data_IF_446492118449
#
_entry.id   IF_446492118449
#
_cell.length_a   1.000
_cell.length_b   1.000
_cell.length_c   1.000
_cell.angle_alpha   90.00
_cell.angle_beta   90.00
_cell.angle_gamma   90.00
#
_symmetry.space_group_name_H-M   'P 1'
#
loop_
_entity.id
_entity.type
_entity.pdbx_description
1 polymer ?
#
# COMPACT_ATOMS: atom_id res chain seq x y z
N UNK A 1 29.26 -2.17 -55.14
CA UNK A 1 27.98 -1.45 -55.55
C UNK A 1 27.24 -1.81 -53.41
N UNK A 2 27.66 -0.79 -52.94
CA UNK A 2 27.07 -0.55 -51.38
C UNK A 2 25.99 -0.54 -51.25
N UNK A 3 24.86 -1.08 -50.76
CA UNK A 3 23.63 -1.24 -50.76
C UNK A 3 23.08 -0.11 -49.70
N UNK A 4 22.74 0.92 -50.07
CA UNK A 4 22.32 2.11 -48.81
C UNK A 4 20.98 1.09 -48.33
N UNK A 5 21.38 0.85 -46.90
CA UNK A 5 19.68 0.46 -45.90
C UNK A 5 19.21 2.16 -45.87
N UNK A 6 17.78 1.96 -46.38
CA UNK A 6 17.12 2.81 -46.30
C UNK A 6 16.92 2.87 -44.52
N UNK A 7 16.69 3.96 -43.86
CA UNK A 7 16.44 3.92 -42.23
C UNK A 7 14.95 4.11 -42.12
N UNK A 8 14.02 3.23 -42.35
CA UNK A 8 12.62 3.35 -41.69
C UNK A 8 12.79 4.45 -41.41
N UNK A 9 12.03 5.30 -40.92
CA UNK A 9 11.78 6.09 -40.12
C UNK A 9 10.52 5.92 -38.88
N UNK A 10 11.07 6.22 -37.89
CA UNK A 10 10.39 5.11 -36.62
C UNK A 10 8.67 6.25 -36.31
N UNK A 11 7.75 5.66 -36.77
CA UNK A 11 6.58 6.37 -36.30
C UNK A 11 6.21 6.72 -35.18
N UNK A 12 6.57 7.48 -34.50
CA UNK A 12 5.36 7.44 -33.39
C UNK A 12 4.50 7.75 -32.98
N UNK A 13 3.39 6.84 -32.91
CA UNK A 13 1.99 6.90 -32.32
C UNK A 13 1.76 7.82 -31.02
N UNK A 14 0.64 9.06 -31.45
CA UNK A 14 0.71 9.52 -30.36
C UNK A 14 -0.49 8.91 -28.98
N UNK A 15 0.18 9.18 -27.83
CA UNK A 15 -0.88 8.34 -26.62
C UNK A 15 -2.22 8.89 -26.54
N UNK A 16 -2.53 7.94 -26.29
CA UNK A 16 -5.00 8.37 -26.16
C UNK A 16 -4.58 8.22 -24.29
N UNK A 17 -4.72 9.19 -23.81
CA UNK A 17 -4.53 9.19 -22.45
C UNK A 17 -6.21 9.22 -21.97
N UNK A 18 -6.58 8.11 -21.39
CA UNK A 18 -7.89 8.35 -20.59
C UNK A 18 -7.63 7.66 -19.48
N UNK A 19 -9.31 7.92 -18.37
CA UNK A 19 -9.12 7.39 -17.36
C UNK A 19 -10.78 6.96 -16.94
N UNK A 20 -10.64 6.06 -15.97
CA UNK A 20 -11.33 5.35 -15.42
C UNK A 20 -11.62 5.15 -13.88
N UNK A 21 -12.78 5.02 -13.08
CA UNK A 21 -12.65 4.77 -11.87
C UNK A 21 -13.48 3.69 -11.83
N UNK A 22 -12.65 2.77 -10.84
CA UNK A 22 -13.60 1.32 -10.07
C UNK A 22 -12.86 1.31 -9.08
N UNK A 23 -14.00 0.40 -8.02
CA UNK A 23 -14.34 -0.02 -6.56
C UNK A 23 -13.55 -1.17 -6.82
N UNK A 24 -12.46 -0.97 -5.86
CA UNK A 24 -11.55 -2.27 -5.05
C UNK A 24 -12.32 -2.53 -3.33
N UNK A 25 -12.77 -4.10 -3.43
CA UNK A 25 -13.02 -4.23 -2.12
C UNK A 25 -12.99 -5.20 -1.37
N UNK A 26 -12.33 -5.53 -0.05
CA UNK A 26 -11.93 -6.35 0.73
C UNK A 26 -12.40 -7.79 0.75
N UNK A 27 -11.83 -9.09 0.65
CA UNK A 27 -12.67 -10.05 0.68
C UNK A 27 -12.13 -10.32 1.79
N UNK A 28 -10.95 -9.93 2.61
CA UNK A 28 -10.40 -10.42 3.96
C UNK A 28 -9.79 -8.78 4.33
N UNK A 29 -9.70 -8.69 5.72
CA UNK A 29 -9.20 -7.36 6.59
C UNK A 29 -8.22 -7.37 5.79
N UNK A 30 -7.78 -5.77 5.84
CA UNK A 30 -6.66 -5.38 5.61
C UNK A 30 -5.52 -4.87 6.98
N UNK A 31 -4.37 -5.33 7.16
CA UNK A 31 -3.39 -5.17 8.19
C UNK A 31 -2.31 -3.88 7.66
N UNK A 32 -2.37 -2.90 7.94
CA UNK A 32 -1.05 -2.13 7.66
C UNK A 32 -0.34 -1.93 8.80
N UNK A 33 0.59 -1.36 8.05
CA UNK A 33 2.14 -1.52 8.71
C UNK A 33 3.18 -0.30 8.15
N UNK A 34 2.49 0.73 8.27
CA UNK A 34 3.21 2.25 8.05
C UNK A 34 4.14 2.29 8.52
N UNK A 35 5.60 2.76 8.16
CA UNK A 35 6.92 3.49 9.09
C UNK A 35 6.53 4.43 9.67
N UNK A 36 6.70 4.13 11.41
CA UNK A 36 6.58 5.29 12.06
C UNK A 36 7.85 5.79 11.85
N UNK A 37 7.53 7.52 11.98
CA UNK A 37 8.68 8.62 12.47
C UNK A 37 9.55 8.07 13.11
N UNK A 38 9.21 7.78 14.63
CA UNK A 38 10.46 7.00 15.49
C UNK A 38 10.80 6.09 15.14
N UNK A 39 10.47 4.84 14.14
CA UNK A 39 11.45 4.30 13.70
C UNK A 39 12.40 5.06 12.35
N UNK A 40 11.84 5.87 11.74
CA UNK A 40 12.75 6.67 10.36
C UNK A 40 13.90 7.19 11.30
N UNK A 41 13.18 8.06 12.45
CA UNK A 41 14.41 8.80 13.01
C UNK A 41 15.15 7.73 13.83
N UNK A 42 15.16 6.66 14.58
CA UNK A 42 16.44 5.76 14.93
C UNK A 42 17.05 5.37 14.02
N UNK A 43 16.74 4.72 12.45
CA UNK A 43 17.31 4.41 11.71
C UNK A 43 18.58 5.41 11.36
N UNK A 44 17.70 6.86 11.37
CA UNK A 44 18.95 8.07 10.88
C UNK A 44 19.88 8.05 11.79
N UNK A 45 19.32 7.77 13.18
CA UNK A 45 20.79 7.73 14.12
C UNK A 45 21.32 6.97 14.12
N UNK A 46 20.76 5.93 13.37
CA UNK A 46 21.57 4.79 13.80
C UNK A 46 22.93 4.67 12.49
N UNK A 47 22.69 4.77 11.49
CA UNK A 47 23.54 5.59 10.29
C UNK A 47 24.26 6.93 10.74
N UNK A 48 23.82 7.45 11.42
CA UNK A 48 24.81 8.75 11.92
C UNK A 48 25.91 8.08 12.93
N UNK A 49 25.40 6.93 13.63
CA UNK A 49 26.35 6.80 14.71
C UNK A 49 26.23 7.18 16.48
N UNK A 50 24.95 7.83 15.91
CA UNK A 50 24.58 8.51 17.76
C UNK A 50 23.51 7.56 18.47
N UNK A 51 23.41 6.23 17.88
CA UNK A 51 22.59 5.39 18.84
C UNK A 51 23.29 4.67 20.11
N UNK A 52 24.32 4.62 19.75
CA UNK A 52 25.62 4.17 21.03
C UNK A 52 25.32 4.18 22.30
N UNK A 53 24.57 3.22 23.30
CA UNK A 53 24.24 3.63 24.42
C UNK A 53 22.58 4.34 24.99
N UNK A 54 22.06 4.55 23.94
CA UNK A 54 20.88 4.73 24.27
C UNK A 54 19.86 3.52 24.37
N UNK A 55 19.15 3.66 25.91
CA UNK A 55 18.14 3.04 26.15
C UNK A 55 16.64 2.77 25.14
N UNK A 56 16.44 1.45 24.57
CA UNK A 56 15.33 1.41 24.01
C UNK A 56 14.20 2.50 24.65
N UNK A 57 13.04 3.28 24.22
CA UNK A 57 12.11 3.63 24.50
C UNK A 57 10.83 2.59 25.23
N UNK A 58 10.20 2.97 25.87
CA UNK A 58 8.99 2.13 26.73
C UNK A 58 8.53 1.45 25.10
N UNK A 59 8.06 0.29 25.15
CA UNK A 59 7.10 0.03 24.13
C UNK A 59 5.24 0.60 24.26
N UNK A 60 5.21 1.60 24.06
CA UNK A 60 2.96 2.08 23.76
C UNK A 60 2.64 0.95 23.05
N UNK A 61 2.02 0.08 23.33
CA UNK A 61 1.08 -0.67 22.34
C UNK A 61 0.08 0.22 21.81
N UNK A 62 -0.89 1.29 21.85
CA UNK A 62 -1.41 2.15 21.39
C UNK A 62 -1.23 3.05 20.47
N UNK A 63 0.31 3.84 20.77
CA UNK A 63 1.22 4.50 19.94
C UNK A 63 2.03 3.94 18.43
N UNK A 64 2.31 2.48 18.72
CA UNK A 64 2.47 1.70 17.98
C UNK A 64 1.22 1.36 17.06
N UNK A 65 0.23 1.30 17.41
CA UNK A 65 -1.05 1.02 16.64
C UNK A 65 -1.23 2.16 15.86
N UNK A 66 -1.17 3.17 16.30
CA UNK A 66 -1.59 4.95 15.74
C UNK A 66 -0.35 4.78 14.42
N UNK A 67 0.76 5.12 15.12
CA UNK A 67 1.67 4.99 14.18
C UNK A 67 1.96 4.41 12.74
N UNK A 68 1.25 3.30 13.13
CA UNK A 68 1.44 2.01 12.05
C UNK A 68 0.30 1.96 10.84
N UNK A 69 -0.80 3.00 11.23
CA UNK A 69 -1.59 3.34 10.27
C UNK A 69 -1.13 4.22 9.23
N UNK A 70 -1.59 4.50 7.84
CA UNK A 70 -1.87 5.07 7.06
C UNK A 70 -2.44 6.50 7.17
N UNK A 71 -2.18 7.39 7.58
CA UNK A 71 -2.84 8.98 7.69
C UNK A 71 -3.18 9.64 6.62
N UNK A 72 -4.30 9.77 5.89
CA UNK A 72 -4.56 10.92 5.14
C UNK A 72 -4.58 12.11 5.59
N UNK A 73 -5.74 12.07 6.78
CA UNK A 73 -6.01 13.05 7.52
C UNK A 73 -6.43 13.25 8.90
N UNK A 74 -6.48 14.22 9.52
CA UNK A 74 -6.29 13.89 11.16
C UNK A 74 -5.81 12.75 11.75
N UNK A 75 -4.18 12.78 11.78
CA UNK A 75 -3.52 11.69 12.53
C UNK A 75 -3.36 12.14 14.12
N UNK A 76 -3.55 12.04 14.98
CA UNK A 76 -3.59 12.20 15.99
C UNK A 76 -2.47 13.49 16.88
N UNK A 77 -2.31 13.66 17.55
CA UNK A 77 -0.87 14.61 17.85
C UNK A 77 -1.35 14.65 19.29
N UNK A 78 -0.18 13.71 19.83
CA UNK A 78 0.05 13.56 21.57
C UNK A 78 1.72 13.90 22.02
N UNK A 79 2.05 13.59 23.12
CA UNK A 79 3.07 13.86 23.73
C UNK A 79 3.85 12.50 23.00
N UNK A 80 5.37 12.83 22.64
CA UNK A 80 6.22 11.30 22.73
C UNK A 80 6.25 10.63 23.66
N UNK A 81 6.35 11.22 25.47
CA UNK A 81 6.15 10.17 26.78
C UNK A 81 4.53 9.91 26.55
N UNK A 82 3.34 9.99 25.84
CA UNK A 82 2.16 10.38 26.52
C UNK A 82 2.04 8.55 26.89
N UNK A 83 0.55 8.40 27.67
CA UNK A 83 0.39 7.09 28.43
C UNK A 83 -0.44 6.13 27.23
N UNK A 84 -0.76 5.21 27.32
CA UNK A 84 -1.63 4.46 26.97
C UNK A 84 -2.87 4.97 26.37
N UNK A 85 -3.13 5.46 27.56
CA UNK A 85 -5.22 6.47 27.86
C UNK A 85 -4.80 7.34 26.81
N UNK A 86 -3.50 8.19 27.26
CA UNK A 86 -4.03 9.55 26.21
C UNK A 86 -3.74 9.51 25.18
N UNK A 87 -2.97 8.37 24.36
CA UNK A 87 -2.96 7.75 23.39
C UNK A 87 -4.85 7.28 22.69
N UNK A 88 -5.28 6.72 23.41
CA UNK A 88 -6.43 6.45 23.35
C UNK A 88 -7.79 7.38 22.94
N UNK A 89 -7.85 8.36 24.07
CA UNK A 89 -8.35 9.64 23.74
C UNK A 89 -7.99 10.27 22.10
N UNK A 90 -6.72 10.51 21.82
CA UNK A 90 -6.30 11.17 21.37
C UNK A 90 -6.72 10.65 19.79
N UNK A 91 -6.74 9.32 20.02
CA UNK A 91 -7.64 8.64 18.62
C UNK A 91 -8.49 8.41 18.53
N UNK A 92 -9.38 8.31 20.08
CA UNK A 92 -11.07 8.47 19.63
C UNK A 92 -11.38 9.11 19.30
N UNK A 93 -10.89 10.86 19.52
CA UNK A 93 -10.86 12.37 19.10
C UNK A 93 -10.94 12.36 17.75
N UNK A 94 -9.86 11.76 17.44
CA UNK A 94 -9.60 11.77 15.77
C UNK A 94 -10.43 11.35 14.95
N UNK A 95 -11.12 10.01 15.30
CA UNK A 95 -12.00 9.08 14.68
C UNK A 95 -13.30 9.69 14.30
N UNK A 96 -13.75 10.73 15.62
CA UNK A 96 -15.02 11.52 15.91
C UNK A 96 -14.79 12.59 15.24
N UNK A 97 -13.93 13.14 15.00
CA UNK A 97 -13.40 13.96 14.38
C UNK A 97 -13.20 14.08 12.47
N UNK A 98 -13.99 12.65 12.69
CA UNK A 98 -13.88 12.40 10.85
C UNK A 98 -12.24 11.96 10.43
N UNK A 99 -10.98 11.29 10.72
CA UNK A 99 -9.90 11.07 10.37
C UNK A 99 -10.08 10.06 9.31
N UNK A 100 -9.26 10.14 8.44
CA UNK A 100 -9.17 9.29 7.11
C UNK A 100 -7.98 8.66 6.94
N UNK A 101 -7.78 7.52 6.36
CA UNK A 101 -6.61 6.50 6.40
C UNK A 101 -6.47 6.15 5.02
N UNK A 102 -5.04 6.36 4.73
CA UNK A 102 -5.16 5.39 3.16
C UNK A 102 -4.22 4.42 2.99
N UNK A 103 -4.04 4.53 1.48
CA UNK A 103 -3.30 3.01 1.18
C UNK A 103 -1.85 3.39 -0.41
N UNK A 104 -0.75 3.12 -0.01
CA UNK A 104 0.03 3.67 -1.11
C UNK A 104 -0.36 3.25 -2.58
N UNK A 105 -0.97 3.46 -3.35
CA UNK A 105 -1.21 3.22 -5.02
C UNK A 105 -0.47 2.35 -5.61
N UNK A 106 0.60 2.37 -4.68
CA UNK A 106 1.93 1.67 -5.96
C UNK A 106 1.82 0.21 -5.68
N UNK A 107 1.44 -0.09 -4.07
CA UNK A 107 1.37 -1.23 -3.93
C UNK A 107 0.08 -2.21 -4.61
N UNK A 108 -1.03 -1.34 -4.52
CA UNK A 108 -1.75 -2.00 -5.40
C UNK A 108 -1.65 -2.18 -7.27
N UNK A 109 -0.57 -1.42 -7.86
CA UNK A 109 -0.01 -1.52 -9.20
C UNK A 109 0.63 -2.46 -8.86
N UNK A 110 1.41 -2.81 -7.98
CA UNK A 110 2.67 -3.95 -7.53
C UNK A 110 2.13 -5.01 -7.42
N UNK A 111 0.72 -5.62 -6.82
CA UNK A 111 0.09 -6.44 -6.88
C UNK A 111 -0.26 -6.95 -7.97
N UNK A 112 -0.78 -5.90 -8.88
CA UNK A 112 -0.93 -6.24 -10.20
C UNK A 112 -0.22 -6.68 -10.89
N UNK A 113 1.38 -6.18 -11.35
CA UNK A 113 1.50 -7.02 -12.22
C UNK A 113 2.29 -7.96 -11.30
N UNK A 114 2.62 -7.97 -10.37
CA UNK A 114 3.16 -9.59 -9.69
C UNK A 114 2.22 -10.54 -9.97
N UNK A 115 0.83 -10.66 -10.28
CA UNK A 115 -0.47 -11.53 -10.17
C UNK A 115 -0.09 -11.70 -11.92
N UNK A 116 -0.43 -10.59 -12.68
CA UNK A 116 -0.14 -11.07 -14.20
C UNK A 116 0.87 -11.76 -14.76
N UNK A 117 2.16 -11.22 -13.99
CA UNK A 117 2.82 -12.23 -14.00
C UNK A 117 3.38 -13.99 -13.69
N UNK A 118 2.88 -14.20 -12.83
CA UNK A 118 2.91 -15.18 -11.98
C UNK A 118 1.75 -16.00 -12.64
N UNK A 119 0.62 -15.45 -13.03
CA UNK A 119 -0.01 -15.71 -14.05
C UNK A 119 0.20 -16.56 -15.35
N UNK A 120 1.36 -15.74 -16.06
CA UNK A 120 1.67 -16.39 -17.47
C UNK A 120 0.78 -15.20 -18.16
N UNK A 121 0.24 -14.14 -17.87
CA UNK A 121 -0.24 -13.25 -18.81
C UNK A 121 0.58 -11.99 -19.57
N UNK A 122 1.82 -11.76 -18.50
CA UNK A 122 2.84 -11.11 -19.28
C UNK A 122 4.43 -12.12 -19.20
N UNK A 123 5.09 -11.66 -20.13
CA UNK A 123 6.69 -11.95 -20.26
C UNK A 123 7.51 -11.76 -18.82
N UNK A 124 7.24 -10.65 -18.34
CA UNK A 124 8.17 -10.58 -17.18
C UNK A 124 6.89 -9.02 -16.49
N UNK A 125 7.53 -9.34 -15.39
CA UNK A 125 6.79 -7.80 -14.71
C UNK A 125 6.84 -6.48 -14.96
N UNK A 126 7.46 -6.27 -15.83
CA UNK A 126 7.99 -5.00 -16.43
C UNK A 126 6.81 -4.16 -17.37
N UNK A 127 6.07 -5.48 -18.37
CA UNK A 127 5.27 -5.38 -19.08
C UNK A 127 4.01 -4.51 -19.06
N UNK A 128 3.34 -4.48 -17.67
CA UNK A 128 2.22 -3.73 -17.08
C UNK A 128 2.94 -2.28 -16.43
N UNK A 129 4.26 -1.86 -16.07
CA UNK A 129 4.37 -0.71 -15.78
C UNK A 129 4.23 0.35 -16.06
N UNK A 130 4.06 0.46 -17.94
CA UNK A 130 3.77 1.92 -18.23
C UNK A 130 2.22 2.02 -18.80
N UNK A 131 1.95 0.92 -18.52
CA UNK A 131 0.54 0.18 -19.03
C UNK A 131 -0.79 1.45 -18.58
N UNK A 132 -0.65 1.54 -17.36
CA UNK A 132 -1.49 2.19 -16.00
C UNK A 132 -0.88 2.76 -15.07
N UNK A 133 -1.78 4.25 -14.98
CA UNK A 133 -1.15 4.64 -13.29
C UNK A 133 -2.22 4.58 -12.33
N UNK A 134 -2.29 4.46 -11.32
CA UNK A 134 -3.38 4.96 -9.96
C UNK A 134 -3.21 5.78 -9.67
N UNK A 135 -4.31 7.22 -9.43
CA UNK A 135 -3.90 8.28 -8.96
C UNK A 135 -4.05 7.71 -8.30
N UNK A 136 -3.11 9.03 -6.83
CA UNK A 136 -3.33 8.94 -5.52
C UNK A 136 -3.23 10.65 -4.89
N UNK A 137 -3.12 10.66 -4.22
CA UNK A 137 -2.94 12.07 -3.30
C UNK A 137 -1.51 12.49 -3.67
N UNK A 138 -1.28 13.65 -2.83
CA UNK A 138 0.37 14.44 -3.04
C UNK A 138 1.19 13.34 -2.62
N UNK A 139 0.96 12.60 -1.33
CA UNK A 139 1.86 11.85 -0.89
C UNK A 139 1.63 10.39 -1.75
N UNK A 140 0.99 10.16 -2.58
CA UNK A 140 0.71 8.77 -3.42
C UNK A 140 -0.10 7.48 -2.88
N UNK A 141 -1.07 8.09 -2.19
CA UNK A 141 -2.42 7.21 -1.10
C UNK A 141 -3.91 7.38 -2.01
N UNK A 142 -4.57 6.46 -2.28
CA UNK A 142 -5.73 6.34 -1.87
C UNK A 142 -6.31 5.62 -0.96
N UNK A 143 -7.76 6.50 -0.68
CA UNK A 143 -8.37 6.54 0.84
C UNK A 143 -8.56 5.20 0.95
N UNK A 144 -8.69 4.77 2.06
CA UNK A 144 -9.58 3.41 2.32
C UNK A 144 -10.59 4.06 3.04
N UNK A 145 -12.06 3.15 2.50
CA UNK A 145 -13.53 3.50 3.32
C UNK A 145 -12.95 2.04 4.25
N UNK A 146 -13.87 1.72 5.74
CA UNK A 146 -13.75 0.83 6.54
C UNK A 146 -14.28 1.51 7.84
N UNK A 147 -15.14 0.01 8.54
CA UNK A 147 -15.12 0.58 9.57
C UNK A 147 -13.71 0.81 10.15
N UNK A 148 -13.74 1.41 11.82
CA UNK A 148 -12.77 2.16 12.97
C UNK A 148 -11.69 0.95 12.87
N UNK A 149 -10.88 1.20 13.01
CA UNK A 149 -9.58 0.44 12.71
C UNK A 149 -9.38 -0.14 14.18
N UNK A 150 -9.38 -1.73 14.27
CA UNK A 150 -8.99 -2.14 15.55
C UNK A 150 -7.38 -2.86 15.71
N UNK A 151 -6.90 -2.37 16.86
CA UNK A 151 -5.77 -2.65 17.37
C UNK A 151 -5.50 -4.29 17.30
N UNK A 152 -4.53 -4.43 16.31
CA UNK A 152 -3.87 -6.41 16.33
C UNK A 152 -2.40 -6.50 17.10
N UNK A 153 -2.46 -7.92 17.43
CA UNK A 153 -1.16 -7.80 17.79
C UNK A 153 -0.98 -9.34 17.30
N UNK A 154 0.05 -8.91 16.70
CA UNK A 154 1.13 -9.94 16.32
C UNK A 154 2.89 -10.05 16.46
N UNK A 155 2.66 -11.82 16.82
CA UNK A 155 4.00 -12.17 17.49
C UNK A 155 5.36 -12.11 15.85
N UNK A 156 5.97 -11.78 15.97
CA UNK A 156 6.65 -11.39 14.42
C UNK A 156 8.22 -12.02 15.09
N UNK A 157 9.22 -12.88 13.75
CA UNK A 157 9.99 -13.16 13.92
C UNK A 157 10.88 -11.84 13.41
N UNK A 158 12.26 -11.40 13.95
CA UNK A 158 13.30 -10.33 13.37
C UNK A 158 14.33 -10.83 13.03
N UNK A 159 14.65 -11.25 11.66
CA UNK A 159 16.16 -11.34 11.58
C UNK A 159 16.20 -12.76 12.41
N UNK A 160 17.47 -13.07 12.51
CA UNK A 160 17.65 -15.10 13.26
C UNK A 160 17.59 -15.07 14.67
N UNK A 161 16.19 -14.99 14.76
CA UNK A 161 15.62 -15.69 16.06
C UNK A 161 15.30 -14.52 17.24
N UNK A 162 14.99 -13.41 16.96
CA UNK A 162 14.64 -12.62 18.13
C UNK A 162 12.99 -12.81 17.60
N UNK A 163 12.19 -12.73 18.72
CA UNK A 163 10.86 -12.05 18.59
C UNK A 163 10.17 -11.17 18.70
N UNK A 164 9.57 -10.28 18.85
CA UNK A 164 8.83 -9.28 18.73
C UNK A 164 7.43 -8.73 18.17
N UNK A 165 6.55 -8.33 19.25
CA UNK A 165 4.98 -7.73 19.43
C UNK A 165 5.27 -6.59 18.49
N UNK A 166 4.07 -6.92 17.46
CA UNK A 166 3.89 -5.58 16.75
C UNK A 166 2.61 -5.41 16.83
N UNK A 167 2.05 -4.03 17.10
CA UNK A 167 0.68 -3.31 17.19
C UNK A 167 0.44 -2.82 16.18
N UNK A 168 -0.79 -3.09 15.19
CA UNK A 168 -1.20 -3.29 13.76
C UNK A 168 -2.70 -2.65 13.52
N UNK A 169 -2.82 -1.91 12.86
CA UNK A 169 -4.66 -1.79 12.82
C UNK A 169 -5.09 -2.90 11.31
N UNK A 170 -6.23 -3.27 11.95
CA UNK A 170 -6.88 -4.13 11.23
C UNK A 170 -8.17 -3.38 11.06
N UNK A 171 -8.42 -3.28 9.06
CA UNK A 171 -9.64 -2.51 8.66
C UNK A 171 -10.08 -3.63 7.90
N UNK A 172 -11.72 -3.60 8.63
CA UNK A 172 -12.40 -4.66 8.64
C UNK A 172 -13.33 -3.88 7.23
N UNK A 173 -14.58 -4.60 6.81
CA UNK A 173 -15.02 -4.17 5.69
C UNK A 173 -14.48 -2.56 4.91
N UNK A 174 -13.56 -2.92 4.31
CA UNK A 174 -12.74 -2.25 3.57
C UNK A 174 -13.25 -2.07 2.39
N UNK A 175 -12.99 -0.94 1.61
CA UNK A 175 -12.86 -0.62 0.13
C UNK A 175 -11.94 0.64 -0.26
N UNK A 176 -11.54 1.06 -1.54
CA UNK A 176 -11.41 1.87 -1.88
C UNK A 176 -11.77 2.49 -3.67
N UNK A 177 -11.98 3.43 -3.86
CA UNK A 177 -12.44 4.12 -5.57
C UNK A 177 -10.70 4.28 -6.18
N UNK A 178 -10.70 3.48 -7.13
CA UNK A 178 -9.03 3.82 -7.38
C UNK A 178 -9.59 4.60 -9.19
N UNK A 179 -9.16 5.65 -9.29
CA UNK A 179 -8.87 6.51 -10.40
C UNK A 179 -7.64 5.71 -11.54
N UNK A 180 -7.63 5.33 -12.60
CA UNK A 180 -6.90 4.59 -13.32
C UNK A 180 -6.59 5.12 -14.45
N UNK A 181 -5.60 6.35 -15.03
CA UNK A 181 -4.78 6.54 -16.30
C UNK A 181 -3.88 5.48 -16.62
N UNK A 182 -4.80 5.23 -18.27
CA UNK A 182 -3.58 4.36 -18.98
C UNK A 182 -3.93 4.97 -20.58
N UNK A 183 -3.20 4.18 -21.57
CA UNK A 183 -3.52 4.74 -23.00
C UNK A 183 -4.19 3.61 -23.53
N UNK A 184 -4.82 4.20 -23.92
CA UNK A 184 -6.24 3.49 -24.85
C UNK A 184 -5.66 3.04 -26.20
N UNK A 185 -5.03 3.66 -27.01
CA UNK A 185 -3.88 2.94 -27.98
C UNK A 185 -2.76 2.35 -27.56
N UNK A 186 -2.48 1.50 -26.49
CA UNK A 186 -1.49 1.02 -25.84
C UNK A 186 -1.53 -0.58 -26.36
N UNK A 187 -0.60 -1.15 -25.79
CA UNK A 187 -1.30 -2.73 -25.98
C UNK A 187 -2.04 -3.25 -25.16
N UNK A 188 -2.30 -2.83 -23.84
CA UNK A 188 -3.27 -3.59 -22.68
C UNK A 188 -4.51 -2.55 -22.89
N UNK A 189 -5.66 -3.33 -23.33
CA UNK A 189 -6.80 -2.44 -22.99
C UNK A 189 -7.18 -2.77 -21.41
N UNK A 190 -8.25 -1.63 -21.06
CA UNK A 190 -8.78 -1.52 -19.93
C UNK A 190 -9.33 -2.71 -19.38
N UNK A 191 -9.89 -3.55 -19.52
CA UNK A 191 -10.20 -4.96 -19.35
C UNK A 191 -9.00 -5.78 -18.98
N UNK A 192 -8.17 -5.70 -19.43
CA UNK A 192 -7.11 -6.38 -19.01
C UNK A 192 -6.28 -5.95 -17.60
N UNK A 193 -6.17 -4.28 -17.95
CA UNK A 193 -5.71 -3.69 -16.40
C UNK A 193 -6.61 -4.10 -15.59
N UNK A 194 -7.91 -4.19 -15.63
CA UNK A 194 -8.78 -4.09 -14.73
C UNK A 194 -8.82 -5.52 -13.81
N UNK A 195 -8.75 -6.60 -15.23
CA UNK A 195 -8.46 -8.05 -14.77
C UNK A 195 -6.67 -8.30 -13.80
N UNK A 196 -6.07 -7.37 -14.32
CA UNK A 196 -4.93 -7.86 -13.75
C UNK A 196 -4.71 -6.83 -12.11
N UNK A 197 -5.78 -5.95 -12.21
CA UNK A 197 -6.03 -5.22 -10.83
C UNK A 197 -6.60 -6.49 -9.91
N UNK A 198 -8.19 -6.97 -10.56
CA UNK A 198 -8.73 -8.28 -9.88
C UNK A 198 -8.28 -8.82 -9.23
N UNK A 199 -6.75 -9.84 -10.23
CA UNK A 199 -6.06 -11.01 -9.88
C UNK A 199 -5.18 -10.63 -8.95
N UNK A 200 -4.62 -9.47 -9.06
CA UNK A 200 -3.42 -8.69 -7.52
C UNK A 200 -4.71 -9.00 -6.78
N UNK A 201 -5.27 -8.61 -6.26
CA UNK A 201 -6.22 -8.88 -5.03
C UNK A 201 -5.99 -10.04 -4.20
N UNK A 202 -6.33 -11.20 -5.32
CA UNK A 202 -6.56 -12.73 -5.12
C UNK A 202 -5.13 -13.17 -4.93
N UNK A 203 -4.30 -13.21 -5.37
CA UNK A 203 -2.70 -13.52 -5.96
C UNK A 203 -1.93 -13.22 -4.95
N UNK A 204 -1.87 -11.63 -4.86
CA UNK A 204 -1.27 -11.27 -3.80
C UNK A 204 -1.35 -10.38 -2.95
N UNK A 205 -2.93 -9.52 -2.58
CA UNK A 205 -3.32 -9.23 -1.44
C UNK A 205 -2.33 -7.33 -1.09
N UNK A 206 -2.37 -7.19 -0.14
CA UNK A 206 -2.16 -5.70 0.26
C UNK A 206 -1.69 -5.94 2.09
N UNK A 207 -1.41 -5.19 2.14
CA UNK A 207 -1.06 -4.83 3.63
C UNK A 207 0.29 -6.10 4.33
N UNK A 208 -0.17 -6.64 5.27
CA UNK A 208 0.68 -7.67 6.06
C UNK A 208 0.06 -8.95 6.23
N UNK A 209 0.69 -9.99 6.36
CA UNK A 209 -0.16 -11.28 6.36
C UNK A 209 -0.82 -11.39 5.02
N UNK A 210 -0.34 -10.98 3.74
CA UNK A 210 -0.85 -11.21 2.55
C UNK A 210 -0.78 -12.05 2.12
N UNK A 211 -1.61 -12.85 0.94
CA UNK A 211 -0.83 -14.28 0.23
C UNK A 211 -0.11 -14.11 -0.56
N UNK A 212 0.83 -12.99 -0.81
CA UNK A 212 2.54 -12.78 -1.42
C UNK A 212 3.31 -13.48 0.16
N UNK A 213 2.89 -13.28 1.04
CA UNK A 213 3.49 -13.67 2.19
C UNK A 213 2.98 -15.00 3.27
N UNK A 214 2.42 -15.81 2.62
CA UNK A 214 1.46 -17.13 2.65
C UNK A 214 1.13 -16.62 4.06
N UNK A 215 0.22 -15.61 4.48
CA UNK A 215 -0.92 -14.81 4.36
C UNK A 215 -2.18 -15.21 3.73
N UNK A 216 -3.33 -15.07 4.32
CA UNK A 216 -4.81 -14.17 3.89
C UNK A 216 -5.63 -13.32 3.94
N UNK A 217 -4.77 -12.27 4.14
CA UNK A 217 -5.23 -11.21 4.55
C UNK A 217 -4.93 -10.10 3.29
N UNK A 218 -5.88 -8.94 3.79
CA UNK A 218 -5.75 -7.96 2.45
C UNK A 218 -6.14 -8.65 1.13
N UNK A 219 -6.94 -9.38 0.77
CA UNK A 219 -7.44 -10.03 -0.27
C UNK A 219 -8.37 -9.13 -0.50
N UNK A 220 -8.79 -8.68 -2.24
CA UNK A 220 -9.86 -7.75 -2.60
C UNK A 220 -10.16 -8.36 -4.37
N UNK A 221 -11.37 -7.85 -4.62
CA UNK A 221 -11.69 -8.18 -5.67
C UNK A 221 -12.47 -6.47 -6.07
N UNK A 222 -12.50 -6.72 -7.36
CA UNK A 222 -12.88 -5.61 -8.51
C UNK A 222 -14.39 -5.67 -8.01
N UNK A 223 -15.20 -4.93 -7.68
CA UNK A 223 -16.60 -4.76 -7.71
C UNK A 223 -17.31 -4.70 -9.09
N UNK A 224 -18.43 -5.23 -9.06
CA UNK A 224 -19.26 -5.04 -10.56
C UNK A 224 -19.71 -3.56 -10.83
N UNK A 225 -19.43 -3.73 -11.78
CA UNK A 225 -20.41 -2.33 -12.16
C UNK A 225 -21.58 -2.37 -12.39
#
# INVERSE_FOLDING_TARGET
MATKKTEEAIVIKPLDIKETTIRIVGDSPLIMHAWSEKAKRMMLEAQQGKSKGKKKPVKNPVDDFIQSAYWLSGKPEYPEDASEEECTEAFEAAIENGATFGFPVTAIKQAAQAAAYRLGWVKNQMGLRGAFFIKGDENGMVQIHSDVPEMREDMVKVGMGTADIRYRPQFNNWYADLVISYNAAGEFSIESIINAINAGGYVCGLGEWRPERDGSYGQFHVAAQ
#
